data_IF_571065138045
#
_entry.id   IF_571065138045
#
_cell.length_a   1.000
_cell.length_b   1.000
_cell.length_c   1.000
_cell.angle_alpha   90.00
_cell.angle_beta   90.00
_cell.angle_gamma   90.00
#
_symmetry.space_group_name_H-M   'P 1'
#
loop_
_entity.id
_entity.type
_entity.pdbx_description
1 polymer ?
#
# COMPACT_ATOMS: atom_id res chain seq x y z
N UNK A 1 20.11 2.81 2.64
CA UNK A 1 18.79 1.86 1.83
C UNK A 1 17.81 3.11 2.45
N UNK A 2 17.44 3.48 1.89
CA UNK A 2 16.38 4.96 1.87
C UNK A 2 15.20 4.12 1.84
N UNK A 3 13.96 3.68 2.90
CA UNK A 3 12.94 3.48 2.63
C UNK A 3 11.98 4.53 1.87
N UNK A 4 11.71 4.11 0.75
CA UNK A 4 11.26 4.98 0.02
C UNK A 4 9.63 5.00 1.05
N UNK A 5 9.65 6.34 1.69
CA UNK A 5 8.94 6.78 2.10
C UNK A 5 7.91 7.54 1.17
N UNK A 6 6.58 6.71 0.92
CA UNK A 6 6.01 7.60 -0.36
C UNK A 6 4.88 8.33 0.20
N UNK A 7 4.21 8.50 1.38
CA UNK A 7 3.40 9.63 1.90
C UNK A 7 3.13 9.35 3.58
N UNK A 8 3.74 10.32 3.82
CA UNK A 8 3.52 10.75 5.40
C UNK A 8 2.63 11.07 6.16
N UNK A 9 1.73 10.88 6.92
CA UNK A 9 1.01 12.23 7.70
C UNK A 9 1.41 12.64 8.98
N UNK A 10 1.10 13.44 10.29
CA UNK A 10 1.70 13.37 11.08
C UNK A 10 0.09 14.57 11.74
N UNK A 11 0.01 15.03 13.08
CA UNK A 11 -0.72 15.24 13.80
C UNK A 11 0.44 16.58 14.88
N UNK A 12 0.00 17.83 15.27
CA UNK A 12 1.28 18.32 16.12
C UNK A 12 2.12 19.14 15.42
N UNK A 13 3.03 18.87 16.27
CA UNK A 13 4.16 19.76 15.34
C UNK A 13 4.48 19.01 14.28
N UNK A 14 5.43 20.18 13.41
CA UNK A 14 6.21 19.45 11.93
C UNK A 14 7.14 18.29 12.42
N UNK A 15 7.25 17.37 11.85
CA UNK A 15 8.58 16.54 12.78
C UNK A 15 9.84 16.80 11.84
N UNK A 16 11.04 16.42 12.29
CA UNK A 16 12.42 17.26 12.58
C UNK A 16 13.06 17.55 11.44
N UNK A 17 12.61 16.47 10.28
CA UNK A 17 12.99 16.28 8.30
C UNK A 17 11.94 17.19 7.93
N UNK A 18 10.80 18.01 8.59
CA UNK A 18 10.05 18.70 7.75
C UNK A 18 9.18 17.50 6.11
N UNK A 19 9.06 16.62 6.62
CA UNK A 19 8.23 15.77 5.35
C UNK A 19 7.15 15.25 6.05
N UNK A 20 5.89 15.31 4.92
CA UNK A 20 4.85 14.86 5.44
C UNK A 20 3.53 15.89 5.38
N UNK A 21 1.94 15.82 5.68
CA UNK A 21 1.14 16.36 5.44
C UNK A 21 0.78 16.68 6.75
N UNK A 22 0.29 17.98 6.98
CA UNK A 22 -0.31 17.81 8.34
C UNK A 22 -2.14 17.44 8.24
N UNK A 23 -2.14 16.65 9.38
CA UNK A 23 -3.94 16.08 9.67
C UNK A 23 -4.21 17.02 10.46
N UNK A 24 -5.26 17.84 9.88
CA UNK A 24 -5.88 18.89 10.66
C UNK A 24 -6.85 18.62 11.84
N UNK A 25 -7.34 19.07 13.01
CA UNK A 25 -7.83 18.66 13.84
C UNK A 25 -9.31 18.76 13.45
N UNK A 26 -10.41 18.24 13.62
CA UNK A 26 -11.99 18.24 13.44
C UNK A 26 -11.99 17.80 12.16
N UNK A 27 -11.63 17.35 11.18
CA UNK A 27 -11.82 16.83 9.95
C UNK A 27 -12.61 15.41 9.63
N UNK A 28 -13.35 15.61 8.76
CA UNK A 28 -13.42 14.10 8.42
C UNK A 28 -12.82 13.46 8.16
N UNK A 29 -13.23 11.67 7.90
CA UNK A 29 -12.10 10.50 8.17
C UNK A 29 -11.57 10.68 6.55
N UNK A 30 -12.42 11.35 5.74
CA UNK A 30 -11.97 11.00 3.88
C UNK A 30 -11.00 12.04 3.70
N UNK A 31 -11.20 13.44 4.54
CA UNK A 31 -10.07 14.27 4.30
C UNK A 31 -8.81 13.43 4.90
N UNK A 32 -8.60 13.06 6.45
CA UNK A 32 -7.70 12.06 6.67
C UNK A 32 -7.42 11.61 5.49
N UNK A 33 -8.20 10.48 4.88
CA UNK A 33 -7.66 9.30 4.38
C UNK A 33 -7.00 9.83 3.10
N UNK A 34 -7.23 11.29 2.84
CA UNK A 34 -6.78 11.65 1.27
C UNK A 34 -4.91 11.94 1.84
N UNK A 35 -5.08 13.12 3.61
CA UNK A 35 -3.83 13.69 3.66
C UNK A 35 -2.61 12.67 4.07
N UNK A 36 -3.31 11.12 4.11
CA UNK A 36 -2.74 10.61 4.61
C UNK A 36 -1.96 9.31 3.57
N UNK A 37 -2.67 10.12 2.40
CA UNK A 37 -1.98 9.13 1.39
C UNK A 37 -2.54 7.73 1.62
N UNK A 38 -4.04 7.44 1.99
CA UNK A 38 -4.56 6.32 2.61
C UNK A 38 -6.35 6.23 1.30
N UNK A 39 -6.45 7.16 0.86
CA UNK A 39 -7.79 6.84 -0.06
C UNK A 39 -7.80 6.26 -1.08
N UNK A 40 -7.60 5.04 -0.75
CA UNK A 40 -7.35 3.74 -1.52
C UNK A 40 -7.85 2.95 -1.52
N UNK A 41 -8.16 1.43 -1.97
CA UNK A 41 -8.70 0.34 -2.01
C UNK A 41 -7.92 -0.61 -1.59
N UNK A 42 -7.91 -1.52 -0.57
CA UNK A 42 -7.22 -2.80 -0.83
C UNK A 42 -8.02 -3.51 -1.91
N UNK A 43 -7.41 -4.11 -3.03
CA UNK A 43 -7.89 -5.29 -3.88
C UNK A 43 -7.75 -6.31 -3.76
N UNK A 44 -7.77 -7.70 -4.31
CA UNK A 44 -7.28 -8.71 -4.09
C UNK A 44 -6.99 -9.23 -5.64
N UNK A 45 -6.10 -10.02 -5.62
CA UNK A 45 -6.17 -11.41 -7.32
C UNK A 45 -5.33 -12.27 -7.40
N UNK A 46 -5.78 -13.85 -7.82
CA UNK A 46 -5.07 -15.04 -7.59
C UNK A 46 -3.66 -15.02 -7.81
N UNK A 47 -2.34 -15.52 -6.88
CA UNK A 47 -1.23 -15.55 -7.27
C UNK A 47 -1.04 -15.89 -8.70
N UNK A 48 -0.21 -15.47 -9.88
CA UNK A 48 0.08 -16.72 -11.37
C UNK A 48 1.24 -16.44 -11.37
N UNK A 49 1.96 -17.50 -11.55
CA UNK A 49 3.46 -18.13 -11.47
C UNK A 49 4.01 -18.23 -13.00
N UNK A 50 4.71 -18.20 -13.30
CA UNK A 50 5.52 -18.81 -14.50
C UNK A 50 6.58 -19.99 -14.56
N UNK A 51 5.83 -21.07 -14.73
CA UNK A 51 6.69 -22.28 -15.06
C UNK A 51 7.94 -21.89 -16.27
N UNK A 52 9.26 -21.99 -16.01
CA UNK A 52 10.33 -22.13 -16.95
C UNK A 52 10.52 -23.62 -17.91
N UNK A 53 9.37 -24.08 -18.83
CA UNK A 53 9.29 -24.91 -19.32
C UNK A 53 10.65 -24.46 -20.61
N UNK A 54 11.27 -25.54 -21.17
CA UNK A 54 12.62 -25.68 -21.80
C UNK A 54 11.64 -25.96 -22.82
N UNK A 55 11.53 -24.59 -23.75
CA UNK A 55 10.45 -24.63 -24.98
C UNK A 55 9.69 -23.87 -25.03
N UNK A 56 9.74 -22.88 -25.93
CA UNK A 56 8.90 -21.80 -26.59
C UNK A 56 7.75 -20.67 -25.92
N UNK A 57 6.69 -21.59 -24.43
CA UNK A 57 5.63 -21.45 -24.33
C UNK A 57 5.68 -21.54 -22.69
N UNK A 58 6.75 -20.96 -22.25
CA UNK A 58 6.05 -21.03 -20.42
C UNK A 58 4.87 -20.83 -20.20
N UNK A 59 4.07 -21.64 -19.56
CA UNK A 59 2.39 -22.31 -18.99
C UNK A 59 2.33 -20.64 -17.88
N UNK A 60 1.50 -19.91 -18.09
CA UNK A 60 0.81 -19.29 -17.04
C UNK A 60 0.07 -20.10 -15.98
N UNK A 61 0.28 -20.51 -14.85
CA UNK A 61 -0.20 -21.24 -13.98
C UNK A 61 -0.72 -20.03 -13.24
N UNK A 62 -2.54 -20.39 -12.70
CA UNK A 62 -2.91 -19.78 -11.84
C UNK A 62 -2.85 -20.61 -9.98
N UNK A 63 -3.07 -20.08 -9.33
CA UNK A 63 -3.25 -20.37 -7.74
C UNK A 63 -4.02 -19.71 -7.29
N UNK A 64 -5.47 -20.05 -7.08
CA UNK A 64 -6.17 -19.41 -6.79
C UNK A 64 -6.49 -19.32 -5.14
N UNK A 65 -5.80 -20.49 -4.43
CA UNK A 65 -6.28 -20.04 -3.02
C UNK A 65 -5.12 -19.35 -2.12
N UNK A 66 -3.93 -18.76 -3.05
CA UNK A 66 -3.25 -17.56 -2.64
C UNK A 66 -3.72 -16.28 -3.03
N UNK A 67 -4.06 -15.47 -2.72
CA UNK A 67 -4.29 -13.83 -3.10
C UNK A 67 -2.76 -13.08 -3.41
N UNK A 68 -3.16 -12.20 -3.63
CA UNK A 68 -1.79 -10.93 -3.59
C UNK A 68 -3.17 -9.63 -3.34
N UNK A 69 -2.85 -9.18 -2.69
CA UNK A 69 -3.28 -7.79 -1.47
C UNK A 69 -2.25 -6.70 -2.57
N UNK A 70 -3.22 -5.41 -3.22
CA UNK A 70 -2.61 -4.52 -4.02
C UNK A 70 -3.58 -3.62 -3.61
N UNK A 71 -3.25 -1.92 -3.89
CA UNK A 71 -3.42 -0.97 -3.72
C UNK A 71 -4.25 -0.78 -4.62
N UNK A 72 -5.47 -0.48 -4.63
CA UNK A 72 -6.14 0.50 -6.45
C UNK A 72 -6.02 1.50 -7.14
N UNK A 73 -5.20 2.45 -6.59
CA UNK A 73 -4.26 3.57 -7.33
C UNK A 73 -3.27 3.78 -7.85
N UNK A 74 -2.33 2.58 -7.17
CA UNK A 74 -0.65 2.18 -7.51
C UNK A 74 -0.68 0.52 -8.27
N UNK A 75 -1.67 -0.32 -7.91
CA UNK A 75 -1.11 -1.95 -7.98
C UNK A 75 0.10 -2.73 -7.34
N UNK A 76 0.50 -1.50 -6.21
CA UNK A 76 1.88 -1.63 -5.22
C UNK A 76 0.70 -2.24 -4.13
N UNK A 77 2.16 -3.10 -3.17
CA UNK A 77 1.76 -3.46 -1.98
C UNK A 77 1.20 -2.35 -1.06
N UNK A 78 0.07 -2.54 -0.05
CA UNK A 78 -0.55 -1.84 0.67
C UNK A 78 0.56 -1.86 1.81
N UNK A 79 0.81 -0.76 2.80
CA UNK A 79 1.60 -0.68 3.78
C UNK A 79 1.15 -1.58 4.80
N UNK A 80 1.81 -2.40 6.05
CA UNK A 80 1.55 -2.78 6.61
C UNK A 80 0.92 -2.01 7.97
N UNK A 81 -0.12 -1.91 8.33
CA UNK A 81 -0.66 -1.33 9.49
C UNK A 81 -0.09 -2.05 10.26
N UNK A 82 1.22 -1.16 10.95
CA UNK A 82 1.38 -1.82 12.68
C UNK A 82 -0.16 -1.59 13.50
N UNK A 83 -0.24 -2.48 14.32
CA UNK A 83 -2.03 -2.05 15.10
C UNK A 83 -0.96 -0.95 16.27
N UNK A 84 -1.51 0.29 16.63
CA UNK A 84 -0.80 1.16 17.62
C UNK A 84 -0.93 0.38 18.70
N UNK A 85 -0.49 0.09 19.44
CA UNK A 85 -1.16 -0.90 20.99
C UNK A 85 -1.58 0.28 21.85
N UNK A 86 -2.54 -0.37 22.30
CA UNK A 86 -3.97 0.34 22.98
C UNK A 86 -3.75 1.22 24.26
#
# INVERSE_FOLDING_TARGET
MAHQIEQMAYVGTTPWHGLGNNLPRKQSIEVWQREAGMNWQILESPVHFKSDAVGHLGAIHSFPEQKVLFRSDTNNLPPVLVPLPS
#
